data_IF_018882080182
#
_entry.id   IF_018882080182
#
_cell.length_a   1.000
_cell.length_b   1.000
_cell.length_c   1.000
_cell.angle_alpha   90.00
_cell.angle_beta   90.00
_cell.angle_gamma   90.00
#
_symmetry.space_group_name_H-M   'P 1'
#
loop_
_entity.id
_entity.type
_entity.pdbx_description
1 polymer ?
#
# COMPACT_ATOMS: atom_id res chain seq x y z
N UNK A 1 -9.50 -9.70 19.40
CA UNK A 1 -8.76 -9.00 18.51
C UNK A 1 -8.61 -9.61 17.23
N UNK A 2 -9.67 -8.56 16.23
CA UNK A 2 -8.99 -9.22 14.74
C UNK A 2 -7.98 -9.05 14.24
N UNK A 3 -6.89 -10.09 14.53
CA UNK A 3 -5.57 -9.53 13.80
C UNK A 3 -5.56 -10.13 12.33
N UNK A 4 -5.06 -8.49 11.47
CA UNK A 4 -5.21 -8.20 9.93
C UNK A 4 -3.69 -8.53 10.02
N UNK A 5 -3.69 -9.48 8.79
CA UNK A 5 -2.47 -9.77 8.57
C UNK A 5 -1.71 -10.99 9.25
N UNK A 6 -2.01 -11.86 9.79
CA UNK A 6 -1.55 -12.58 10.82
C UNK A 6 0.11 -13.35 10.31
N UNK A 7 0.56 -13.51 11.30
CA UNK A 7 2.00 -13.97 11.58
C UNK A 7 2.35 -15.08 10.42
N UNK A 8 1.56 -15.88 10.23
CA UNK A 8 1.61 -16.69 8.93
C UNK A 8 1.57 -16.38 7.39
N UNK A 9 0.55 -15.43 7.60
CA UNK A 9 0.22 -14.80 6.11
C UNK A 9 1.46 -13.50 5.93
N UNK A 10 1.96 -12.57 6.66
CA UNK A 10 3.09 -12.23 6.90
C UNK A 10 4.07 -12.24 6.22
N UNK A 11 4.68 -13.94 6.94
CA UNK A 11 5.87 -14.47 6.50
C UNK A 11 5.66 -14.91 5.21
N UNK A 12 4.69 -15.74 4.70
CA UNK A 12 4.43 -16.16 3.08
C UNK A 12 4.71 -14.98 2.27
N UNK A 13 3.49 -13.70 3.00
CA UNK A 13 4.09 -12.41 1.91
C UNK A 13 5.03 -11.84 2.02
N UNK A 14 5.90 -12.00 3.07
CA UNK A 14 7.68 -11.07 2.53
C UNK A 14 8.17 -12.40 2.21
N UNK A 15 8.01 -14.16 2.01
CA UNK A 15 8.82 -14.69 1.25
C UNK A 15 8.22 -14.97 -0.03
N UNK A 16 6.98 -14.31 -0.70
CA UNK A 16 6.55 -15.37 -2.08
C UNK A 16 6.20 -14.18 -2.42
N UNK A 17 5.94 -13.19 -2.12
CA UNK A 17 4.68 -12.10 -3.06
C UNK A 17 5.64 -10.65 -2.56
N UNK A 18 6.75 -10.43 -2.69
CA UNK A 18 7.57 -9.17 -2.46
C UNK A 18 7.94 -8.25 -3.64
N UNK A 19 7.70 -9.52 -5.02
CA UNK A 19 7.74 -9.06 -5.96
C UNK A 19 7.29 -7.54 -6.61
N UNK A 20 5.75 -7.12 -6.00
CA UNK A 20 5.01 -5.83 -6.31
C UNK A 20 6.14 -4.63 -5.93
N UNK A 21 6.20 -4.88 -4.63
CA UNK A 21 7.01 -3.48 -3.46
C UNK A 21 8.43 -3.70 -4.50
N UNK A 22 8.69 -4.90 -4.84
CA UNK A 22 10.46 -4.34 -5.55
C UNK A 22 10.30 -3.55 -6.53
N UNK A 23 9.78 -4.58 -7.51
CA UNK A 23 9.54 -3.88 -8.81
C UNK A 23 8.61 -2.49 -9.21
N UNK A 24 7.88 -2.25 -8.40
CA UNK A 24 7.95 -0.52 -8.29
C UNK A 24 8.87 0.43 -7.33
N UNK A 25 10.25 0.35 -6.82
CA UNK A 25 11.24 0.55 -6.55
C UNK A 25 11.06 1.64 -7.24
N UNK A 26 12.28 1.27 -8.15
CA UNK A 26 12.55 2.06 -9.12
C UNK A 26 11.56 3.36 -10.12
N UNK A 27 10.38 2.93 -10.06
CA UNK A 27 9.45 3.72 -10.63
C UNK A 27 9.02 4.79 -9.57
N UNK A 28 9.42 4.40 -8.52
CA UNK A 28 8.56 5.22 -7.11
C UNK A 28 9.65 6.46 -7.17
N UNK A 29 11.23 6.16 -7.50
CA UNK A 29 12.31 6.62 -7.06
C UNK A 29 12.40 7.80 -8.37
N UNK A 30 11.56 7.22 -9.30
CA UNK A 30 11.96 8.15 -11.31
C UNK A 30 10.80 9.19 -10.61
N UNK A 31 9.61 8.90 -10.23
CA UNK A 31 8.88 10.11 -9.73
C UNK A 31 9.28 10.97 -8.74
N UNK A 32 9.82 10.73 -7.26
CA UNK A 32 10.47 11.40 -6.47
C UNK A 32 11.31 12.48 -7.09
N UNK A 33 12.00 11.65 -7.88
CA UNK A 33 12.99 12.34 -8.77
C UNK A 33 12.62 13.73 -9.52
N UNK A 34 11.53 13.19 -10.31
CA UNK A 34 10.66 14.35 -11.18
C UNK A 34 10.71 15.27 -10.79
N UNK A 35 9.88 15.29 -8.77
CA UNK A 35 9.71 16.52 -8.34
C UNK A 35 10.35 16.72 -7.57
N UNK A 36 11.94 16.93 -7.63
CA UNK A 36 13.14 17.42 -7.02
C UNK A 36 12.93 16.84 -5.67
N UNK A 37 13.04 15.61 -5.92
CA UNK A 37 12.68 15.22 -4.06
C UNK A 37 13.76 13.99 -4.30
N UNK A 38 15.16 14.54 -4.06
CA UNK A 38 16.23 13.66 -3.44
C UNK A 38 17.02 13.20 -2.33
N UNK A 39 16.40 13.76 -1.17
CA UNK A 39 16.37 13.38 0.02
C UNK A 39 14.93 13.22 0.98
N UNK A 40 15.52 12.92 2.47
CA UNK A 40 14.27 13.44 3.19
C UNK A 40 13.10 12.62 3.81
N UNK A 41 12.27 13.03 4.66
CA UNK A 41 11.54 12.15 5.24
C UNK A 41 10.53 11.48 4.47
N UNK A 42 10.20 10.09 3.68
CA UNK A 42 9.08 9.58 3.21
C UNK A 42 8.07 8.83 4.16
N UNK A 43 6.87 8.81 4.18
CA UNK A 43 5.91 8.55 4.97
C UNK A 43 5.38 7.27 4.21
N UNK A 44 5.46 6.10 4.69
CA UNK A 44 4.67 5.19 3.60
C UNK A 44 3.58 4.20 5.12
N UNK A 45 2.50 4.32 4.14
CA UNK A 45 1.22 3.62 4.44
C UNK A 45 1.50 2.60 3.97
N UNK A 46 0.55 1.61 5.08
CA UNK A 46 0.50 0.25 4.59
C UNK A 46 1.87 -0.58 4.26
N UNK A 47 3.13 -0.12 5.16
CA UNK A 47 4.48 -0.62 4.87
C UNK A 47 4.72 -2.24 4.73
N UNK A 48 3.73 -2.96 5.35
CA UNK A 48 4.10 -4.14 5.19
C UNK A 48 5.28 -4.83 6.37
N UNK A 49 5.57 -5.83 5.05
CA UNK A 49 7.07 -6.23 6.12
C UNK A 49 8.66 -5.51 5.12
N UNK A 50 8.36 -4.02 4.79
CA UNK A 50 9.49 -3.04 4.58
C UNK A 50 9.87 -3.37 2.71
N UNK A 51 9.37 -4.01 2.72
CA UNK A 51 10.11 -3.76 0.77
C UNK A 51 10.57 -2.94 -0.30
N UNK A 52 9.13 -2.28 0.17
CA UNK A 52 9.86 -1.06 -0.74
C UNK A 52 10.64 -0.17 0.14
N UNK A 53 10.54 -0.08 1.83
CA UNK A 53 10.92 0.65 2.58
C UNK A 53 12.33 0.40 2.23
N UNK A 54 12.72 -0.81 1.94
CA UNK A 54 14.24 -1.15 1.81
C UNK A 54 15.11 -0.31 0.83
N UNK A 55 13.92 -0.46 -0.09
CA UNK A 55 14.73 0.59 -1.43
C UNK A 55 14.67 1.95 -1.35
N UNK A 56 13.72 2.82 -0.54
CA UNK A 56 13.47 3.94 -0.37
C UNK A 56 14.92 4.38 0.27
N UNK A 57 15.17 3.44 1.79
CA UNK A 57 16.54 3.34 2.19
C UNK A 57 17.88 3.25 1.53
N UNK A 58 17.86 2.66 0.87
CA UNK A 58 19.16 2.22 0.19
C UNK A 58 19.53 3.73 -1.28
N UNK A 59 18.16 4.17 -1.37
CA UNK A 59 18.13 5.20 -1.81
C UNK A 59 18.25 6.60 -1.18
N UNK A 60 18.64 6.69 0.15
CA UNK A 60 19.23 7.25 0.89
C UNK A 60 17.83 8.41 1.79
N UNK A 61 16.89 8.27 1.46
CA UNK A 61 16.01 8.59 1.98
C UNK A 61 15.63 8.16 3.69
N UNK A 62 15.06 8.82 4.69
CA UNK A 62 14.89 8.68 5.51
C UNK A 62 13.39 7.88 5.94
N UNK A 63 12.83 6.89 6.36
CA UNK A 63 11.22 6.34 6.33
C UNK A 63 10.71 5.87 7.68
N UNK A 64 9.45 6.48 8.05
CA UNK A 64 8.71 6.49 8.53
C UNK A 64 7.62 5.60 7.79
N UNK A 65 7.60 3.81 8.13
CA UNK A 65 6.75 2.71 7.54
C UNK A 65 5.50 3.00 8.69
N UNK A 66 4.36 3.03 8.29
CA UNK A 66 3.12 2.21 9.44
C UNK A 66 2.32 1.07 8.67
N UNK A 67 2.08 0.69 9.43
CA UNK A 67 1.08 -0.85 9.15
C UNK A 67 0.27 -0.96 10.58
N UNK A 68 -1.29 -1.81 10.07
CA UNK A 68 -1.79 -1.84 11.34
C UNK A 68 -1.45 -3.63 11.83
N UNK A 69 -0.65 -4.36 11.00
CA UNK A 69 -0.30 -5.65 11.43
C UNK A 69 1.05 -5.22 12.30
N UNK A 70 0.92 -5.47 13.04
CA UNK A 70 2.46 -5.99 14.01
C UNK A 70 2.90 -7.00 13.51
N UNK A 71 2.57 -7.93 13.06
CA UNK A 71 3.58 -9.35 12.40
C UNK A 71 4.10 -8.85 11.10
N UNK A 72 3.86 -7.74 10.13
CA UNK A 72 4.53 -7.18 9.03
C UNK A 72 5.57 -6.18 9.82
N UNK A 73 4.83 -5.38 10.80
CA UNK A 73 6.09 -4.61 11.43
C UNK A 73 7.35 -4.98 12.02
N UNK A 74 7.04 -6.29 12.69
CA UNK A 74 8.07 -7.13 13.23
C UNK A 74 9.11 -7.37 11.98
N UNK A 75 8.73 -7.74 10.84
CA UNK A 75 9.30 -7.82 9.80
C UNK A 75 9.75 -7.34 9.51
N UNK A 76 9.71 -5.86 9.54
CA UNK A 76 10.09 -4.52 8.83
C UNK A 76 10.80 -4.18 9.31
N UNK A 77 11.04 -4.19 11.11
CA UNK A 77 11.81 -3.91 11.73
C UNK A 77 13.35 -5.02 11.01
N UNK A 78 12.96 -5.91 11.26
CA UNK A 78 14.09 -7.18 11.04
C UNK A 78 14.55 -6.97 9.41
N UNK A 79 14.20 -6.42 8.44
CA UNK A 79 13.79 -6.12 7.53
C UNK A 79 15.08 -4.96 6.91
N UNK A 80 14.31 -4.03 7.51
CA UNK A 80 15.13 -2.28 7.38
C UNK A 80 15.58 -2.00 9.07
N UNK A 81 16.60 -2.23 9.93
CA UNK A 81 16.71 -1.72 10.95
C UNK A 81 16.94 0.29 10.97
N UNK A 82 17.35 0.36 10.17
CA UNK A 82 17.71 1.60 9.86
C UNK A 82 16.11 2.73 9.64
N UNK A 83 15.45 1.90 9.71
CA UNK A 83 13.55 2.87 8.98
C UNK A 83 13.48 2.63 10.11
N UNK A 84 12.32 3.56 10.59
CA UNK A 84 11.40 3.86 11.71
C UNK A 84 10.03 3.01 11.42
N UNK A 85 9.24 2.61 12.41
CA UNK A 85 7.97 1.60 12.09
C UNK A 85 7.52 1.69 13.40
N UNK A 86 6.02 1.93 12.89
CA UNK A 86 4.63 1.72 13.84
C UNK A 86 3.60 1.16 13.56
N UNK A 87 3.20 0.07 14.68
CA UNK A 87 2.30 -0.47 14.22
C UNK A 87 0.88 0.26 14.53
N UNK A 88 0.54 0.99 13.68
CA UNK A 88 -0.53 2.11 13.85
C UNK A 88 -1.78 1.66 12.50
N UNK A 89 -2.69 2.27 12.69
CA UNK A 89 -3.78 2.68 11.79
C UNK A 89 -3.51 3.99 11.29
N UNK A 90 -3.43 3.85 9.44
CA UNK A 90 -2.90 5.32 8.68
C UNK A 90 -4.40 6.06 8.81
N UNK A 91 -5.72 5.95 9.05
CA UNK A 91 -6.87 6.61 9.49
C UNK A 91 -6.63 7.44 10.92
N UNK A 92 -5.21 6.57 11.83
CA UNK A 92 -5.57 7.34 13.43
C UNK A 92 -4.06 7.58 12.99
N UNK A 93 -3.35 7.90 12.57
CA UNK A 93 -1.63 8.11 12.26
C UNK A 93 -1.57 9.61 12.41
N UNK A 94 -0.26 10.10 13.06
CA UNK A 94 -0.46 11.69 12.78
C UNK A 94 0.82 11.51 11.36
N UNK A 95 0.29 12.50 10.42
CA UNK A 95 1.59 12.40 9.46
C UNK A 95 2.59 13.56 9.78
N UNK A 96 3.59 13.55 10.04
CA UNK A 96 4.73 14.54 10.18
C UNK A 96 4.82 15.19 8.72
N UNK A 97 5.76 16.10 9.09
CA UNK A 97 6.37 17.52 8.50
C UNK A 97 7.44 15.95 7.16
N UNK A 98 7.07 16.27 6.15
CA UNK A 98 7.51 15.00 5.06
C UNK A 98 7.63 15.72 3.60
N UNK A 99 8.71 14.92 3.02
CA UNK A 99 9.08 15.20 1.19
C UNK A 99 7.81 14.18 1.03
N UNK A 100 8.07 13.15 0.94
CA UNK A 100 6.90 12.09 0.40
C UNK A 100 5.44 11.40 1.26
N UNK A 101 4.31 10.82 0.79
CA UNK A 101 3.53 9.83 1.08
C UNK A 101 3.36 9.23 0.70
N UNK A 102 3.64 7.80 0.73
CA UNK A 102 3.69 6.59 -0.64
C UNK A 102 2.78 5.57 0.60
N UNK A 103 1.97 4.80 -0.49
CA UNK A 103 0.87 3.59 -0.15
C UNK A 103 0.77 2.74 -1.57
N UNK A 104 1.65 1.70 -1.13
CA UNK A 104 1.84 1.17 -2.68
C UNK A 104 1.27 -0.39 -2.29
N UNK A 105 0.65 -1.12 -3.06
CA UNK A 105 0.07 -2.28 -2.96
C UNK A 105 -1.43 -2.18 -2.29
N UNK A 106 -2.67 -1.41 -3.08
CA UNK A 106 -3.82 -1.41 -2.84
C UNK A 106 -4.41 -0.91 -1.44
N UNK A 107 -3.30 -0.94 -0.58
CA UNK A 107 -3.69 -0.49 1.39
C UNK A 107 -4.81 0.10 1.51
N UNK A 108 -5.09 1.40 0.97
CA UNK A 108 -6.47 1.76 0.69
C UNK A 108 -8.04 1.31 0.56
N UNK A 109 -7.60 0.33 -0.21
CA UNK A 109 -8.92 -0.65 -0.17
C UNK A 109 -9.07 -2.00 0.32
N UNK A 110 -8.48 -2.23 1.26
CA UNK A 110 -8.26 -3.20 2.35
C UNK A 110 -9.51 -2.39 3.53
N UNK A 111 -10.72 -3.51 3.74
CA UNK A 111 -11.03 -3.33 5.11
C UNK A 111 -11.16 -3.65 5.98
N UNK A 112 -9.68 -3.58 6.40
CA UNK A 112 -9.44 -3.94 8.14
C UNK A 112 -9.36 -2.84 9.18
N UNK A 113 -9.27 -1.99 8.82
CA UNK A 113 -10.20 -0.60 10.04
C UNK A 113 -11.14 -0.34 9.51
N UNK A 114 -12.33 -0.33 10.39
CA UNK A 114 -13.70 0.16 10.79
C UNK A 114 -13.44 1.18 9.91
N UNK A 115 -12.70 2.15 10.58
CA UNK A 115 -12.36 3.43 10.00
C UNK A 115 -12.57 3.73 8.33
N UNK A 116 -12.62 2.54 7.74
CA UNK A 116 -12.56 3.07 6.17
C UNK A 116 -13.67 3.02 5.66
N UNK A 117 -13.90 4.48 5.23
CA UNK A 117 -14.50 5.14 4.99
C UNK A 117 -14.69 6.08 3.87
N UNK A 118 -15.46 6.91 3.11
CA UNK A 118 -15.12 8.26 2.48
C UNK A 118 -15.09 9.22 3.04
N UNK A 119 -15.27 9.35 4.02
CA UNK A 119 -15.23 10.52 4.88
C UNK A 119 -13.74 10.57 6.13
N UNK A 120 -13.44 9.12 6.12
CA UNK A 120 -12.11 9.16 6.80
C UNK A 120 -10.96 9.23 5.89
N UNK A 121 -11.54 8.46 4.60
CA UNK A 121 -10.28 8.74 3.73
C UNK A 121 -10.05 10.62 3.42
N UNK A 122 -11.15 11.18 2.92
CA UNK A 122 -10.93 12.08 3.11
C UNK A 122 -10.32 13.10 3.62
N UNK A 123 -10.82 12.54 5.22
CA UNK A 123 -9.60 13.36 6.11
C UNK A 123 -8.03 13.10 6.12
N UNK A 124 -7.87 11.31 6.16
CA UNK A 124 -6.59 11.46 5.92
C UNK A 124 -5.64 12.17 4.69
N UNK A 125 -6.39 12.15 3.20
CA UNK A 125 -5.71 13.01 2.48
C UNK A 125 -6.08 14.61 2.77
N UNK A 126 -6.53 14.96 3.79
CA UNK A 126 -5.98 16.42 4.56
C UNK A 126 -5.10 16.37 5.38
N UNK A 127 -5.09 15.26 5.85
CA UNK A 127 -3.91 15.12 6.65
C UNK A 127 -2.40 15.03 6.05
N UNK A 128 -2.65 14.04 4.66
CA UNK A 128 -1.10 13.95 4.08
C UNK A 128 -0.55 15.46 3.05
N UNK A 129 -2.21 16.16 2.83
CA UNK A 129 -1.96 17.64 2.19
C UNK A 129 -1.16 17.98 3.45
N UNK A 130 -1.56 18.37 4.46
CA UNK A 130 -1.03 19.68 5.77
C UNK A 130 0.57 18.48 5.71
N UNK A 131 0.72 17.22 6.24
CA UNK A 131 2.25 16.76 6.50
C UNK A 131 2.83 17.08 5.25
N UNK A 132 2.74 17.49 3.92
CA UNK A 132 3.64 17.18 2.93
C UNK A 132 4.15 18.98 2.98
N UNK A 133 5.68 19.00 2.77
CA UNK A 133 6.11 20.32 2.20
C UNK A 133 5.78 20.60 0.48
N UNK A 134 5.72 21.91 0.55
CA UNK A 134 5.22 22.41 -0.72
C UNK A 134 6.28 21.66 -2.04
N UNK A 135 5.91 21.12 -2.85
CA UNK A 135 6.38 20.68 -3.72
C UNK A 135 6.22 18.77 -3.34
N UNK A 136 6.14 18.70 -2.55
CA UNK A 136 5.82 17.58 -1.76
C UNK A 136 4.97 16.55 -2.74
N UNK A 137 4.83 15.23 -2.85
CA UNK A 137 4.44 14.02 -3.17
C UNK A 137 3.63 12.68 -2.48
N UNK A 138 2.22 12.51 -2.87
CA UNK A 138 2.08 12.05 -2.43
C UNK A 138 1.71 10.88 -3.62
N UNK A 139 2.05 9.58 -3.19
CA UNK A 139 1.83 8.41 -4.13
C UNK A 139 1.32 7.17 -3.83
N UNK A 140 -0.06 6.49 -4.09
CA UNK A 140 -0.52 5.95 -3.70
C UNK A 140 -1.56 4.93 -5.43
N UNK A 141 -1.40 3.53 -5.30
CA UNK A 141 -2.22 2.79 -6.03
C UNK A 141 -3.81 2.10 -5.14
N UNK A 142 -4.63 2.26 -6.25
CA UNK A 142 -5.87 1.77 -5.91
C UNK A 142 -6.49 0.19 -7.07
N UNK A 143 -7.43 -0.25 -6.93
CA UNK A 143 -8.16 -1.56 -7.56
C UNK A 143 -9.27 -0.69 -7.91
N UNK A 144 -9.94 -0.14 -9.47
CA UNK A 144 -10.64 0.00 -10.14
C UNK A 144 -11.95 -0.95 -10.34
N UNK A 145 -13.05 0.04 -10.33
CA UNK A 145 -13.75 -1.16 -11.10
C UNK A 145 -14.00 -1.67 -11.86
N UNK A 146 -13.29 -1.42 -13.38
CA UNK A 146 -12.69 -1.99 -14.07
C UNK A 146 -11.69 -3.22 -13.92
N UNK A 147 -11.55 -4.16 -12.52
CA UNK A 147 -11.00 -4.65 -12.39
C UNK A 147 -12.57 -5.89 -12.23
N UNK A 148 -13.81 -5.74 -12.09
CA UNK A 148 -14.76 -6.46 -12.11
C UNK A 148 -15.16 -7.47 -13.47
N UNK A 149 -14.74 -6.64 -14.50
CA UNK A 149 -14.58 -6.80 -16.38
C UNK A 149 -13.03 -7.80 -16.79
N UNK A 150 -12.53 -7.23 -15.06
CA UNK A 150 -11.09 -8.10 -15.56
C UNK A 150 -11.45 -9.82 -15.39
N UNK A 151 -10.57 -10.27 -16.72
CA UNK A 151 -10.76 -11.81 -17.37
C UNK A 151 -9.53 -12.23 -15.95
N UNK A 152 -9.55 -12.51 -14.90
CA UNK A 152 -8.31 -13.03 -13.87
C UNK A 152 -8.60 -14.12 -13.35
N UNK A 153 -7.79 -14.89 -13.12
CA UNK A 153 -7.96 -16.21 -12.83
C UNK A 153 -8.57 -15.53 -10.74
N UNK A 154 -9.77 -16.46 -10.85
CA UNK A 154 -10.02 -16.58 -9.09
C UNK A 154 -9.56 -17.59 -8.40
N UNK A 155 -8.49 -17.83 -8.44
CA UNK A 155 -7.82 -18.93 -7.57
C UNK A 155 -6.45 -19.09 -8.05
N UNK A 156 -5.79 -18.75 -6.79
CA UNK A 156 -4.06 -18.92 -6.78
C UNK A 156 -3.58 -20.03 -5.83
N UNK A 157 -3.05 -20.53 -6.38
CA UNK A 157 -2.14 -21.57 -5.22
C UNK A 157 -0.70 -21.69 -5.62
N UNK A 158 0.05 -21.79 -4.32
CA UNK A 158 1.77 -21.50 -4.71
C UNK A 158 1.95 -22.74 -3.17
N UNK A 159 2.72 -23.56 -3.79
CA UNK A 159 3.32 -24.43 -2.79
C UNK A 159 4.81 -24.12 -2.83
N UNK A 160 5.82 -23.59 -1.82
CA UNK A 160 6.95 -23.72 -1.50
C UNK A 160 7.90 -24.48 -0.62
N UNK A 161 8.46 -24.81 -0.45
CA UNK A 161 9.27 -25.89 0.63
C UNK A 161 8.87 -25.80 1.92
N UNK A 162 8.87 -24.80 2.82
CA UNK A 162 8.40 -24.19 4.05
C UNK A 162 6.45 -23.28 4.31
N UNK A 163 6.29 -23.68 2.96
CA UNK A 163 4.78 -23.05 3.15
C UNK A 163 3.74 -23.08 1.68
N UNK A 164 2.76 -23.34 2.00
CA UNK A 164 1.45 -23.34 1.01
C UNK A 164 0.58 -22.48 1.65
N UNK A 165 0.31 -21.66 -0.01
CA UNK A 165 -0.82 -20.63 0.48
C UNK A 165 -1.90 -21.03 -1.06
N UNK A 166 -3.48 -20.80 -0.24
CA UNK A 166 -4.44 -20.87 -1.84
C UNK A 166 -4.99 -19.56 -1.35
N UNK A 167 -5.61 -18.99 -2.13
CA UNK A 167 -6.21 -17.45 -2.41
C UNK A 167 -7.40 -17.94 -3.09
N UNK A 168 -8.83 -17.94 -2.77
CA UNK A 168 -9.68 -17.75 -3.41
C UNK A 168 -10.26 -16.12 -3.63
N UNK A 169 -10.26 -15.90 -4.62
CA UNK A 169 -11.14 -14.36 -4.99
C UNK A 169 -12.67 -14.12 -5.45
N UNK A 170 -13.20 -14.29 -4.95
CA UNK A 170 -14.84 -13.62 -5.49
C UNK A 170 -14.94 -12.02 -5.58
N UNK A 171 -16.15 -11.97 -6.37
CA UNK A 171 -16.43 -10.74 -6.55
C UNK A 171 -18.17 -10.27 -5.98
N UNK A 172 -18.67 -9.33 -5.19
CA UNK A 172 -19.49 -8.63 -5.09
C UNK A 172 -19.92 -7.37 -5.99
N UNK A 173 -20.26 -7.57 -7.26
CA UNK A 173 -20.72 -6.52 -7.61
C UNK A 173 -21.59 -5.07 -7.36
N UNK A 174 -23.13 -5.56 -6.66
CA UNK A 174 -23.54 -4.91 -6.70
C UNK A 174 -22.53 -3.76 -4.77
N UNK A 175 -22.56 -4.37 -4.13
CA UNK A 175 -21.56 -3.78 -2.79
C UNK A 175 -20.26 -3.68 -3.13
N UNK A 176 -19.85 -3.52 -4.69
CA UNK A 176 -18.46 -3.33 -5.19
C UNK A 176 -17.50 -3.51 -3.99
N UNK A 177 -17.67 -4.60 -3.75
CA UNK A 177 -16.64 -5.61 -3.12
C UNK A 177 -15.52 -6.64 -3.31
N UNK A 178 -14.67 -7.07 -3.70
CA UNK A 178 -13.54 -8.35 -3.81
C UNK A 178 -13.18 -8.89 -1.86
N UNK A 179 -13.69 -10.00 -2.01
CA UNK A 179 -13.05 -10.78 -1.18
C UNK A 179 -12.12 -11.68 -1.47
N UNK A 180 -10.78 -11.99 -0.96
CA UNK A 180 -10.34 -12.88 -0.59
C UNK A 180 -10.05 -13.70 0.27
N UNK A 181 -10.38 -14.92 0.34
CA UNK A 181 -10.68 -15.92 1.19
C UNK A 181 -8.80 -16.58 0.95
N UNK A 182 -8.00 -16.36 2.09
CA UNK A 182 -6.88 -17.02 1.83
C UNK A 182 -6.58 -18.67 2.89
N UNK A 183 -5.94 -19.48 2.82
CA UNK A 183 -5.99 -20.28 3.29
C UNK A 183 -4.25 -20.54 3.47
N UNK A 184 -2.99 -20.43 4.39
CA UNK A 184 -2.25 -20.64 4.32
C UNK A 184 -1.42 -22.12 5.14
N UNK A 185 -0.87 -22.75 5.06
CA UNK A 185 -0.31 -23.84 5.40
C UNK A 185 1.41 -22.81 5.69
N UNK A 186 2.29 -23.10 6.40
CA UNK A 186 3.59 -22.61 7.14
C UNK A 186 3.79 -23.77 8.26
N UNK A 187 5.10 -24.69 7.71
CA UNK A 187 5.97 -25.49 8.36
C UNK A 187 6.80 -24.44 9.68
N UNK A 188 6.65 -25.25 10.82
CA UNK A 188 6.75 -24.97 12.24
C UNK A 188 7.79 -25.60 12.97
N UNK A 189 8.66 -25.61 12.64
CA UNK A 189 9.73 -27.31 13.19
C UNK A 189 8.94 -28.48 12.36
N UNK A 190 8.62 -29.53 13.20
CA UNK A 190 8.40 -30.59 12.25
C UNK A 190 6.75 -30.77 11.94
N UNK A 191 6.17 -30.00 12.62
CA UNK A 191 4.29 -29.71 11.72
C UNK A 191 3.90 -28.78 11.10
N UNK A 192 3.01 -28.36 10.06
CA UNK A 192 2.65 -27.33 9.82
C UNK A 192 1.21 -26.65 10.26
N UNK A 193 1.44 -25.18 10.88
CA UNK A 193 0.16 -23.92 11.15
C UNK A 193 -0.59 -24.00 10.22
N UNK A 194 -2.02 -24.12 9.81
CA UNK A 194 -2.70 -24.13 9.26
C UNK A 194 -3.53 -22.54 9.53
N UNK A 195 -3.70 -21.31 8.93
CA UNK A 195 -4.42 -20.53 9.24
C UNK A 195 -4.98 -20.18 7.83
N UNK A 196 -6.13 -19.20 8.64
CA UNK A 196 -7.46 -18.63 7.78
C UNK A 196 -8.09 -17.49 7.22
N UNK A 197 -7.66 -16.27 6.66
CA UNK A 197 -8.22 -14.91 6.59
C UNK A 197 -9.46 -14.73 5.41
N UNK A 198 -9.97 -13.71 6.20
CA UNK A 198 -11.04 -13.30 4.79
C UNK A 198 -10.30 -11.90 4.77
N UNK A 199 -10.09 -11.47 3.82
CA UNK A 199 -10.18 -9.99 2.79
C UNK A 199 -11.02 -9.76 1.86
N UNK A 200 -11.63 -8.13 2.66
CA UNK A 200 -12.66 -7.55 2.17
C UNK A 200 -12.16 -6.26 1.63
N UNK A 201 -12.35 -6.23 0.61
CA UNK A 201 -11.70 -5.03 -0.62
C UNK A 201 -12.35 -4.50 -0.77
N UNK A 202 -12.88 -2.76 -0.72
CA UNK A 202 -13.47 -2.26 -1.78
C UNK A 202 -12.83 -1.49 -2.70
N UNK A 203 -13.51 -1.61 -3.77
CA UNK A 203 -13.03 -0.67 -5.21
C UNK A 203 -13.43 0.83 -5.44
N UNK A 204 -12.71 1.76 -6.29
CA UNK A 204 -12.50 2.35 -5.89
C UNK A 204 -12.93 3.24 -7.35
N UNK A 205 -13.69 4.45 -7.73
CA UNK A 205 -13.50 5.18 -9.36
C UNK A 205 -12.32 6.00 -8.82
N UNK A 206 -10.96 5.81 -9.54
CA UNK A 206 -10.09 6.89 -9.44
C UNK A 206 -10.72 8.23 -9.94
N UNK A 207 -11.14 8.55 -10.63
CA UNK A 207 -11.71 9.98 -10.90
C UNK A 207 -12.22 11.04 -9.86
N UNK A 208 -13.50 9.88 -8.73
CA UNK A 208 -13.91 10.16 -7.96
C UNK A 208 -12.44 10.74 -6.55
N UNK A 209 -11.54 10.33 -6.24
CA UNK A 209 -10.78 10.20 -5.63
C UNK A 209 -9.98 11.24 -5.89
N UNK A 210 -9.39 11.78 -7.51
CA UNK A 210 -9.03 12.77 -7.98
C UNK A 210 -9.33 13.84 -7.99
N UNK A 211 -10.90 13.78 -7.74
CA UNK A 211 -11.59 15.14 -7.49
C UNK A 211 -11.47 15.56 -5.87
N UNK A 212 -11.81 14.86 -5.03
CA UNK A 212 -11.48 14.87 -3.99
C UNK A 212 -10.16 15.09 -3.45
N UNK A 213 -8.71 14.57 -4.35
CA UNK A 213 -7.39 15.38 -3.80
C UNK A 213 -7.37 16.64 -3.98
N UNK A 214 -8.34 17.09 -5.77
CA UNK A 214 -8.25 18.34 -6.17
C UNK A 214 -8.85 19.42 -5.49
N UNK A 215 -9.84 19.23 -4.81
CA UNK A 215 -10.35 20.01 -3.84
C UNK A 215 -9.76 20.57 -2.39
N UNK A 216 -8.93 19.29 -2.07
CA UNK A 216 -7.89 19.88 -0.86
C UNK A 216 -6.76 20.47 -1.60
N UNK A 217 -6.58 20.61 -2.65
CA UNK A 217 -5.20 21.51 -2.87
C UNK A 217 -4.38 20.72 -3.70
N UNK A 218 -4.25 19.11 -4.15
CA UNK A 218 -3.40 18.80 -4.65
C UNK A 218 -3.72 18.73 -6.48
N UNK A 219 -2.65 19.12 -6.98
CA UNK A 219 -2.07 18.57 -8.79
C UNK A 219 -2.42 17.30 -9.25
N UNK A 220 -2.81 16.69 -9.60
CA UNK A 220 -3.03 14.85 -9.25
C UNK A 220 -3.30 14.95 -10.76
N UNK A 221 -2.15 13.69 -11.13
CA UNK A 221 -2.01 12.97 -11.85
C UNK A 221 -2.62 11.17 -12.21
N UNK A 222 -3.58 10.71 -13.04
CA UNK A 222 -3.89 9.62 -12.97
C UNK A 222 -2.61 8.91 -13.77
N UNK A 223 -2.53 7.28 -13.70
CA UNK A 223 -1.20 6.37 -14.56
C UNK A 223 -1.55 5.25 -14.08
N UNK A 224 -1.37 4.08 -15.22
CA UNK A 224 -1.07 2.88 -15.07
C UNK A 224 -0.40 2.20 -14.53
N UNK A 225 0.75 3.46 -14.13
CA UNK A 225 2.70 2.74 -13.97
C UNK A 225 2.83 3.52 -12.55
N UNK A 226 4.20 3.08 -12.41
CA UNK A 226 4.77 3.81 -11.12
C UNK A 226 6.48 3.71 -12.44
N UNK A 227 6.35 5.04 -12.87
CA UNK A 227 7.51 4.96 -13.95
C UNK A 227 7.38 4.12 -14.85
N UNK A 228 8.38 3.37 -14.88
CA UNK A 228 8.37 2.19 -15.73
C UNK A 228 7.26 0.90 -16.13
N UNK A 229 7.23 0.94 -14.52
CA UNK A 229 6.56 -0.23 -13.87
C UNK A 229 5.26 -0.51 -14.12
N UNK A 230 4.67 -1.22 -15.04
CA UNK A 230 3.12 -1.20 -15.15
C UNK A 230 2.61 -2.09 -14.12
N UNK A 231 1.29 -1.39 -13.45
CA UNK A 231 0.69 -2.09 -12.64
C UNK A 231 -0.32 -3.19 -13.24
N UNK A 232 -0.38 -3.88 -12.38
CA UNK A 232 -1.87 -5.16 -12.85
C UNK A 232 -2.90 -4.26 -13.60
N UNK A 233 -3.36 -5.17 -14.21
CA UNK A 233 -4.98 -4.74 -14.98
C UNK A 233 -5.99 -4.46 -14.07
N UNK A 234 -6.43 -3.50 -14.04
CA UNK A 234 -7.49 -2.86 -13.35
C UNK A 234 -7.64 -1.94 -12.21
N UNK A 235 -5.99 -1.72 -11.94
CA UNK A 235 -4.87 -1.08 -10.85
C UNK A 235 -5.15 0.16 -11.85
N UNK A 236 -4.73 1.40 -10.95
CA UNK A 236 -4.54 2.75 -11.08
C UNK A 236 -3.62 3.13 -10.10
N UNK A 237 -2.41 3.74 -10.60
CA UNK A 237 -1.66 4.68 -9.43
C UNK A 237 -2.54 6.33 -9.46
N UNK A 238 -2.55 6.87 -8.36
CA UNK A 238 -2.57 8.05 -8.09
C UNK A 238 -1.19 8.78 -7.73
N UNK A 239 -0.61 10.04 -8.46
CA UNK A 239 0.11 11.14 -8.36
C UNK A 239 -0.05 12.32 -7.92
N UNK A 240 -0.45 12.49 -6.89
CA UNK A 240 -0.49 13.84 -6.19
C UNK A 240 0.37 14.95 -5.55
N UNK A 241 0.66 15.72 -6.54
CA UNK A 241 1.69 16.80 -5.87
C UNK A 241 0.80 17.74 -5.12
N UNK A 242 1.67 18.64 -3.67
CA UNK A 242 1.25 19.63 -3.33
C UNK A 242 2.03 21.07 -4.10
N UNK A 243 0.94 21.53 -4.40
CA UNK A 243 1.91 22.42 -5.36
C UNK A 243 2.55 23.77 -4.95
N UNK A 244 3.60 24.11 -5.57
CA UNK A 244 4.75 25.18 -4.73
C UNK A 244 3.86 26.62 -5.17
N UNK A 245 4.24 27.13 -3.91
CA UNK A 245 4.04 29.17 -4.76
C UNK A 245 4.81 29.20 -5.50
N UNK A 246 4.01 29.76 -6.84
CA UNK A 246 4.60 30.52 -7.34
C UNK A 246 5.44 31.39 -7.43
N UNK A 247 6.76 31.08 -7.60
CA UNK A 247 7.60 32.85 -7.17
C UNK A 247 6.37 33.76 -7.91
N UNK A 248 6.26 34.60 -7.63
CA UNK A 248 5.85 35.85 -8.13
C UNK A 248 7.07 36.88 -8.18
#
# INVERSE_FOLDING_TARGET
MTQWYGEDLAYIHHQGFSDYALKSVSGILEILHQNQIHEGLIVELGCGSGRLTQGLVNANYQVLGIDISEAMINLARKNVPKAQFQVNSFFQASIPLCHAVISVGECFNYLFDTNNNDSQLYQLFERIYRGLVKGGVFIFDVIEMSYFTADQPNQLFREEKDWIILVEKSKNQEQKILTRRIITLRKVGETYRRNEELHEIRVYNSEDLVKQLEQIGFSVKLSSNYGDFRLPQGNKSIIACKIRDDIR
#
